data_IF_416277326790
#
_entry.id   IF_416277326790
#
_cell.length_a   1.000
_cell.length_b   1.000
_cell.length_c   1.000
_cell.angle_alpha   90.00
_cell.angle_beta   90.00
_cell.angle_gamma   90.00
#
_symmetry.space_group_name_H-M   'P 1'
#
loop_
_entity.id
_entity.type
_entity.pdbx_description
1 polymer ?
#
# COMPACT_ATOMS: atom_id res chain seq x y z
N UNK A 1 23.07 12.69 -11.60
CA UNK A 1 21.97 12.84 -12.99
C UNK A 1 20.37 13.06 -11.99
N UNK A 2 20.23 11.85 -12.03
CA UNK A 2 18.93 11.67 -10.97
C UNK A 2 18.58 12.69 -10.00
N UNK A 3 19.58 12.79 -8.97
CA UNK A 3 19.50 13.44 -7.69
C UNK A 3 19.48 14.68 -7.80
N UNK A 4 20.45 15.48 -9.17
CA UNK A 4 20.28 16.83 -9.53
C UNK A 4 18.95 17.17 -10.15
N UNK A 5 18.50 16.64 -10.90
CA UNK A 5 17.01 16.46 -12.03
C UNK A 5 15.84 16.62 -10.58
N UNK A 6 16.04 16.24 -9.20
CA UNK A 6 15.21 15.71 -8.51
C UNK A 6 15.20 17.29 -7.73
N UNK A 7 16.68 17.94 -7.36
CA UNK A 7 16.30 19.13 -6.95
C UNK A 7 15.63 20.01 -7.28
N UNK A 8 16.07 20.40 -8.76
CA UNK A 8 15.72 21.40 -10.18
C UNK A 8 14.23 21.31 -9.94
N UNK A 9 13.25 19.89 -9.97
CA UNK A 9 12.19 19.76 -10.30
C UNK A 9 11.54 20.26 -8.88
N UNK A 10 11.70 19.95 -7.74
CA UNK A 10 11.13 20.51 -6.25
C UNK A 10 11.58 21.64 -6.33
N UNK A 11 12.50 22.49 -6.51
CA UNK A 11 12.62 24.04 -6.57
C UNK A 11 11.82 24.36 -7.23
N UNK A 12 11.72 23.89 -8.76
CA UNK A 12 10.52 24.64 -9.27
C UNK A 12 8.84 24.40 -9.03
N UNK A 13 8.77 23.16 -8.52
CA UNK A 13 7.10 22.75 -7.83
C UNK A 13 7.10 23.49 -7.09
N UNK A 14 7.57 23.75 -5.36
CA UNK A 14 7.62 24.69 -4.80
C UNK A 14 7.34 26.15 -4.93
N UNK A 15 8.33 26.76 -5.97
CA UNK A 15 8.38 28.02 -5.92
C UNK A 15 7.41 28.86 -6.79
N UNK A 16 6.97 27.68 -8.01
CA UNK A 16 5.49 27.98 -8.30
C UNK A 16 4.35 27.50 -7.82
N UNK A 17 4.60 26.77 -6.95
CA UNK A 17 3.19 26.26 -6.40
C UNK A 17 2.16 25.37 -7.52
N UNK A 18 2.64 24.83 -8.66
CA UNK A 18 1.97 24.09 -9.88
C UNK A 18 2.21 22.80 -9.24
N UNK A 19 0.93 22.27 -8.98
CA UNK A 19 1.07 21.08 -9.26
C UNK A 19 1.61 20.34 -7.44
N UNK A 20 1.69 21.58 -6.89
CA UNK A 20 2.82 20.93 -5.18
C UNK A 20 2.85 19.90 -4.36
N UNK A 21 1.30 19.53 -3.99
CA UNK A 21 0.77 18.10 -3.49
C UNK A 21 1.01 17.23 -4.38
N UNK A 22 0.73 17.06 -5.67
CA UNK A 22 1.19 16.53 -6.49
C UNK A 22 2.61 15.49 -6.31
N UNK A 23 3.34 17.09 -6.58
CA UNK A 23 4.90 16.73 -6.90
C UNK A 23 5.31 16.09 -5.58
N UNK A 24 4.84 16.65 -4.40
CA UNK A 24 5.23 15.69 -3.07
C UNK A 24 5.45 14.55 -2.65
N UNK A 25 3.89 14.52 -2.91
CA UNK A 25 3.35 12.80 -2.87
C UNK A 25 3.41 12.09 -3.65
N UNK A 26 3.54 12.38 -5.02
CA UNK A 26 3.89 11.08 -5.74
C UNK A 26 5.60 11.28 -6.95
N UNK A 27 5.56 12.45 -7.16
CA UNK A 27 7.19 12.82 -7.89
C UNK A 27 8.35 12.63 -6.94
N UNK A 28 8.27 12.96 -5.81
CA UNK A 28 9.05 12.91 -4.89
C UNK A 28 9.61 11.44 -4.63
N UNK A 29 8.54 10.16 -3.97
CA UNK A 29 8.75 8.82 -3.64
C UNK A 29 9.07 8.42 -5.06
N UNK A 30 8.77 8.87 -6.34
CA UNK A 30 9.16 8.25 -7.68
C UNK A 30 10.64 8.43 -7.80
N UNK A 31 11.02 9.59 -8.08
CA UNK A 31 12.92 10.06 -8.16
C UNK A 31 13.59 9.15 -7.20
N UNK A 32 12.67 8.92 -5.80
CA UNK A 32 13.97 8.44 -4.79
C UNK A 32 13.35 6.53 -4.73
N UNK A 33 12.35 5.85 -5.15
CA UNK A 33 12.35 5.01 -6.11
C UNK A 33 13.38 4.59 -6.93
N UNK A 34 13.39 4.95 -8.10
CA UNK A 34 14.40 5.27 -9.07
C UNK A 34 15.36 5.22 -8.70
N UNK A 35 16.19 6.35 -7.82
CA UNK A 35 17.26 6.21 -7.72
C UNK A 35 17.87 4.74 -6.51
N UNK A 36 16.67 4.73 -5.49
CA UNK A 36 17.24 3.11 -4.87
C UNK A 36 17.08 2.10 -5.98
N UNK A 37 16.12 1.66 -6.87
CA UNK A 37 16.43 1.00 -8.29
C UNK A 37 17.62 0.73 -9.02
N UNK A 38 18.72 1.81 -8.75
CA UNK A 38 19.93 2.10 -9.41
C UNK A 38 20.79 2.17 -8.44
N UNK A 39 20.92 2.55 -7.77
CA UNK A 39 21.85 2.53 -6.37
C UNK A 39 21.72 1.70 -5.25
N UNK A 40 22.34 1.49 -4.62
CA UNK A 40 22.42 0.62 -2.99
C UNK A 40 21.97 1.53 -2.02
N UNK A 41 20.94 1.57 -0.90
CA UNK A 41 20.33 1.84 0.21
C UNK A 41 21.29 3.27 0.93
N UNK A 42 22.64 2.75 1.19
CA UNK A 42 23.62 3.69 1.41
C UNK A 42 23.51 5.57 0.36
N UNK A 43 23.88 5.01 -0.80
CA UNK A 43 23.92 6.10 -1.58
C UNK A 43 22.65 6.60 -2.32
N UNK A 44 21.50 5.99 -2.00
CA UNK A 44 20.24 6.45 -2.04
C UNK A 44 19.75 7.06 -0.66
N UNK A 45 20.27 7.35 0.53
CA UNK A 45 19.68 7.69 1.61
C UNK A 45 20.60 9.22 1.84
N UNK A 46 21.84 9.08 0.99
CA UNK A 46 22.98 10.25 1.05
C UNK A 46 22.49 11.44 0.18
N UNK A 47 22.19 10.52 -0.97
CA UNK A 47 21.21 11.62 -2.34
C UNK A 47 20.34 12.04 -1.78
N UNK A 48 19.31 11.35 -1.37
CA UNK A 48 18.10 12.19 -0.35
C UNK A 48 18.09 13.35 0.49
N UNK A 49 19.26 12.97 1.68
CA UNK A 49 19.36 14.24 2.49
C UNK A 49 20.35 15.12 1.70
N UNK A 50 21.24 15.16 1.24
CA UNK A 50 22.21 16.05 0.65
C UNK A 50 20.61 16.40 -0.57
N UNK A 51 20.09 16.11 -1.03
CA UNK A 51 18.93 16.86 -2.27
C UNK A 51 17.94 17.78 -0.95
N UNK A 52 17.46 16.87 -0.11
CA UNK A 52 16.76 17.62 0.77
C UNK A 52 17.36 18.94 1.59
N UNK A 53 18.29 18.56 1.65
CA UNK A 53 19.20 19.65 2.39
C UNK A 53 19.20 21.33 1.56
N UNK A 54 19.52 21.12 0.41
CA UNK A 54 19.97 21.88 -0.42
C UNK A 54 18.84 22.47 -0.72
N UNK A 55 17.86 21.65 -1.18
CA UNK A 55 16.13 21.80 -1.35
C UNK A 55 15.51 23.73 -0.18
N UNK A 56 15.75 22.56 1.05
CA UNK A 56 15.06 23.09 2.32
C UNK A 56 15.58 24.55 2.32
N UNK A 57 17.49 24.90 2.59
CA UNK A 57 17.94 25.67 2.79
C UNK A 57 18.17 27.21 1.31
N UNK A 58 17.82 26.23 0.10
CA UNK A 58 17.47 27.58 -0.83
C UNK A 58 16.43 28.01 -1.05
N UNK A 59 15.22 27.49 -0.38
CA UNK A 59 13.39 27.65 -0.13
C UNK A 59 13.79 28.64 1.03
N UNK A 60 14.07 28.04 2.16
CA UNK A 60 14.59 28.66 3.14
C UNK A 60 11.98 28.12 3.78
N UNK A 61 11.70 27.03 3.26
CA UNK A 61 10.42 26.45 3.55
C UNK A 61 10.63 25.01 4.09
N UNK A 62 10.97 25.27 5.65
CA UNK A 62 10.68 23.79 6.92
C UNK A 62 9.55 22.79 6.27
N UNK A 63 8.62 23.65 5.80
CA UNK A 63 6.88 22.91 6.34
C UNK A 63 7.28 21.71 4.75
N UNK A 64 7.45 22.15 3.01
CA UNK A 64 7.90 21.88 2.52
C UNK A 64 9.00 20.98 2.40
N UNK A 65 9.61 20.62 3.30
CA UNK A 65 11.00 19.85 3.69
C UNK A 65 10.67 18.53 4.77
N UNK A 66 9.65 18.64 5.61
CA UNK A 66 9.19 17.87 5.95
C UNK A 66 8.35 17.15 5.24
N UNK A 67 6.99 17.53 4.40
CA UNK A 67 6.46 16.97 3.80
C UNK A 67 7.18 16.22 2.49
N UNK A 68 8.18 16.81 2.18
CA UNK A 68 9.50 15.78 1.10
C UNK A 68 9.77 14.76 1.58
N UNK A 69 10.49 14.95 2.82
CA UNK A 69 10.83 13.66 3.90
C UNK A 69 10.02 12.59 4.06
N UNK A 70 8.70 12.93 4.18
CA UNK A 70 7.36 11.82 3.68
C UNK A 70 7.76 10.37 2.57
N UNK A 71 7.78 11.88 1.58
CA UNK A 71 7.96 10.96 0.46
C UNK A 71 9.21 10.25 0.02
N UNK A 72 10.47 11.25 0.47
CA UNK A 72 11.75 9.82 0.49
C UNK A 72 11.33 8.76 1.43
N UNK A 73 10.92 8.67 2.36
CA UNK A 73 11.09 7.46 3.42
C UNK A 73 10.01 6.75 2.28
N UNK A 74 9.05 6.59 2.05
CA UNK A 74 8.06 6.51 1.05
C UNK A 74 8.12 5.83 -0.45
N UNK A 75 8.95 6.27 -1.19
CA UNK A 75 10.41 6.03 -1.75
C UNK A 75 11.30 5.37 -1.53
N UNK A 76 11.69 5.14 -0.66
CA UNK A 76 13.08 4.01 -0.06
C UNK A 76 12.34 2.41 0.24
N UNK A 77 10.98 2.54 0.75
CA UNK A 77 10.07 1.54 0.97
C UNK A 77 9.70 0.87 0.18
N UNK A 78 9.22 1.72 -1.16
CA UNK A 78 8.74 1.17 -2.54
C UNK A 78 9.99 0.34 -3.46
N UNK A 79 10.99 1.24 -3.23
CA UNK A 79 12.59 0.90 -3.88
C UNK A 79 12.74 -0.74 -3.54
N UNK A 80 13.38 -0.45 -2.31
CA UNK A 80 13.06 -1.59 -0.78
C UNK A 80 12.29 -3.11 -1.64
N UNK A 81 10.50 -3.19 -1.52
CA UNK A 81 10.22 -4.16 -1.86
C UNK A 81 10.07 -4.92 -3.54
N UNK A 82 10.09 -3.41 -4.41
CA UNK A 82 10.27 -3.57 -5.77
C UNK A 82 11.59 -4.40 -6.30
N UNK A 83 12.83 -4.47 -5.11
CA UNK A 83 13.81 -5.06 -5.77
C UNK A 83 13.72 -6.77 -4.89
N UNK A 84 13.30 -6.49 -4.05
CA UNK A 84 13.21 -7.81 -2.82
C UNK A 84 12.31 -8.60 -4.17
N UNK A 85 12.80 -9.90 -3.70
CA UNK A 85 12.21 -11.16 -4.18
C UNK A 85 10.71 -11.26 -3.76
N UNK A 86 9.76 -11.17 -4.11
CA UNK A 86 8.71 -11.49 -3.55
C UNK A 86 7.37 -11.53 -4.94
N UNK A 87 5.93 -11.96 -4.02
CA UNK A 87 5.32 -11.24 -4.96
C UNK A 87 4.35 -10.00 -4.73
N UNK A 88 3.81 -9.44 -6.47
CA UNK A 88 3.41 -7.91 -5.96
C UNK A 88 2.87 -7.35 -4.65
N UNK A 89 1.60 -8.65 -4.57
CA UNK A 89 0.72 -7.94 -3.44
C UNK A 89 1.95 -7.90 -2.33
N UNK A 90 2.64 -9.10 -1.83
CA UNK A 90 3.37 -8.37 -0.67
C UNK A 90 4.05 -7.43 -0.74
N UNK A 91 4.55 -6.78 -1.76
CA UNK A 91 5.29 -5.57 -1.40
C UNK A 91 4.18 -4.48 -1.38
N UNK A 92 2.92 -4.78 -2.21
CA UNK A 92 1.81 -3.51 -1.78
C UNK A 92 1.87 -3.90 -0.66
N UNK A 93 1.51 -4.55 0.43
CA UNK A 93 0.59 -5.20 1.79
C UNK A 93 1.71 -4.62 2.68
N UNK A 94 3.22 -4.79 2.82
CA UNK A 94 4.16 -4.48 3.36
C UNK A 94 4.85 -2.72 3.58
N UNK A 95 4.33 -2.63 2.11
CA UNK A 95 4.78 -1.12 1.86
C UNK A 95 3.67 -0.55 2.68
N UNK A 96 2.13 -0.29 2.27
CA UNK A 96 1.37 0.22 3.15
C UNK A 96 0.93 0.17 4.32
N UNK A 97 1.95 -1.23 5.17
CA UNK A 97 1.62 -1.00 6.63
C UNK A 97 2.81 -0.02 6.97
N UNK A 98 3.81 -0.29 6.59
CA UNK A 98 5.02 1.09 6.79
C UNK A 98 4.38 2.11 6.58
N UNK A 99 4.09 2.38 5.76
CA UNK A 99 3.26 3.84 4.85
C UNK A 99 2.39 4.57 5.72
N UNK A 100 1.66 3.76 6.04
CA UNK A 100 0.70 4.47 7.24
C UNK A 100 1.16 4.57 8.86
N UNK A 101 2.51 4.27 9.16
CA UNK A 101 3.07 4.25 9.97
C UNK A 101 4.14 5.74 9.32
N UNK A 102 4.38 5.61 8.56
CA UNK A 102 5.12 6.69 8.14
C UNK A 102 4.38 8.01 7.78
N UNK A 103 3.21 8.12 7.61
CA UNK A 103 2.05 9.28 7.55
C UNK A 103 1.87 9.98 8.96
N UNK A 104 1.41 8.63 9.89
CA UNK A 104 0.88 9.30 11.69
C UNK A 104 2.63 10.07 12.12
N UNK A 105 3.47 9.38 11.68
CA UNK A 105 4.65 9.91 12.33
C UNK A 105 5.21 10.90 11.58
N UNK A 106 4.76 11.78 10.26
CA UNK A 106 4.92 13.01 10.50
C UNK A 106 3.87 13.73 10.37
N UNK A 107 2.44 13.34 10.65
CA UNK A 107 1.47 14.36 11.04
C UNK A 107 1.83 14.78 12.59
N UNK A 108 2.72 14.05 13.25
CA UNK A 108 3.47 14.02 14.46
C UNK A 108 4.32 15.07 14.60
N UNK A 109 5.16 15.32 13.70
CA UNK A 109 6.64 16.27 13.62
C UNK A 109 5.78 17.49 12.81
N UNK A 110 5.33 17.54 12.20
CA UNK A 110 4.35 18.62 11.49
C UNK A 110 3.72 19.25 12.26
N UNK A 111 2.46 18.61 13.14
CA UNK A 111 1.87 19.60 13.71
C UNK A 111 2.72 20.08 14.97
N UNK A 112 3.79 19.62 15.64
CA UNK A 112 4.64 20.07 16.54
C UNK A 112 5.24 21.79 15.48
N UNK A 113 5.50 21.68 14.71
CA UNK A 113 6.24 22.29 13.85
C UNK A 113 5.84 23.91 13.70
N UNK A 114 4.70 23.51 12.83
CA UNK A 114 3.74 24.38 11.97
C UNK A 114 2.44 24.78 12.51
N UNK A 115 2.23 23.86 13.60
CA UNK A 115 0.70 23.80 14.40
C UNK A 115 -0.63 23.01 13.40
N UNK A 116 -0.16 22.98 12.71
CA UNK A 116 -1.47 22.08 11.39
C UNK A 116 -1.19 20.37 11.74
N UNK A 117 -2.15 19.81 12.13
CA UNK A 117 -2.44 18.86 11.79
C UNK A 117 -3.18 17.84 11.05
N UNK A 118 -2.90 16.97 10.40
CA UNK A 118 -3.83 16.44 9.74
C UNK A 118 -5.58 15.49 9.98
N UNK A 119 -5.04 15.21 11.45
CA UNK A 119 -6.03 14.97 12.38
C UNK A 119 -7.00 16.17 13.10
N UNK A 120 -6.31 17.07 13.42
CA UNK A 120 -7.21 18.21 13.72
C UNK A 120 -8.08 18.69 12.61
N UNK A 121 -7.63 18.56 11.50
CA UNK A 121 -8.40 18.86 10.73
C UNK A 121 -9.25 18.07 10.11
N UNK A 122 -9.08 16.97 10.12
CA UNK A 122 -10.32 15.90 9.71
C UNK A 122 -11.13 16.14 11.37
N UNK A 123 -10.71 16.37 12.53
CA UNK A 123 -11.91 16.30 13.40
C UNK A 123 -12.75 17.72 13.39
N UNK A 124 -12.30 18.89 12.72
CA UNK A 124 -13.13 20.09 12.16
C UNK A 124 -13.92 19.79 11.47
N UNK A 125 -13.80 18.73 10.67
CA UNK A 125 -15.38 18.11 9.69
C UNK A 125 -16.25 16.68 10.28
N UNK A 126 -15.85 16.46 11.32
CA UNK A 126 -17.05 15.92 12.38
C UNK A 126 -18.26 16.82 12.38
N UNK A 127 -18.34 18.12 12.86
CA UNK A 127 -19.36 18.85 13.02
C UNK A 127 -20.29 18.95 11.63
N UNK A 128 -19.40 19.01 10.28
CA UNK A 128 -20.38 18.47 8.87
C UNK A 128 -20.92 17.41 8.85
N UNK A 129 -20.90 16.03 9.52
CA UNK A 129 -21.23 14.88 9.02
C UNK A 129 -22.31 14.70 10.33
N UNK A 130 -23.28 14.12 9.82
CA UNK A 130 -24.63 13.29 10.89
C UNK A 130 -24.05 12.11 11.19
N UNK A 131 -22.67 11.80 11.82
CA UNK A 131 -22.31 10.43 11.55
C UNK A 131 -21.82 10.05 13.07
N UNK A 132 -22.09 9.03 14.39
CA UNK A 132 -21.59 8.14 15.18
C UNK A 132 -20.26 8.82 15.60
N UNK A 133 -19.22 9.18 16.40
CA UNK A 133 -18.01 9.07 16.85
C UNK A 133 -17.09 7.48 16.13
N UNK A 134 -18.08 6.96 16.33
CA UNK A 134 -17.57 5.11 15.87
C UNK A 134 -17.40 4.76 14.73
N UNK A 135 -18.50 5.33 13.48
CA UNK A 135 -18.28 5.56 12.13
C UNK A 135 -17.20 6.30 11.68
N UNK A 136 -17.19 8.03 12.19
CA UNK A 136 -16.06 8.45 12.26
C UNK A 136 -14.71 8.44 12.53
N UNK A 137 -14.76 7.44 13.01
CA UNK A 137 -13.46 7.07 13.83
C UNK A 137 -12.85 6.06 12.34
N UNK A 138 -14.00 5.38 12.06
CA UNK A 138 -13.62 4.17 10.62
C UNK A 138 -13.20 4.82 9.60
N UNK A 139 -14.35 5.80 9.33
CA UNK A 139 -14.33 6.55 8.03
C UNK A 139 -12.66 7.38 7.83
N UNK A 140 -12.45 7.80 9.12
CA UNK A 140 -10.69 8.39 9.51
C UNK A 140 -9.70 7.17 9.05
N UNK A 141 -9.89 6.09 9.71
CA UNK A 141 -8.78 4.99 9.58
C UNK A 141 -8.37 4.39 8.11
N UNK A 142 -9.86 4.56 7.46
CA UNK A 142 -9.91 3.96 5.55
C UNK A 142 -8.95 5.31 4.96
N UNK A 143 -9.56 6.63 5.81
CA UNK A 143 -8.57 7.67 4.78
C UNK A 143 -7.31 7.61 4.87
N UNK A 144 -7.07 7.32 6.17
CA UNK A 144 -5.26 7.39 6.30
C UNK A 144 -4.56 5.93 5.61
N UNK A 145 -5.55 5.07 5.81
CA UNK A 145 -4.65 3.62 4.97
C UNK A 145 -4.98 3.90 3.30
N UNK A 146 -6.00 4.86 2.93
CA UNK A 146 -6.29 4.78 1.07
C UNK A 146 -5.18 5.54 0.88
N UNK A 147 -4.97 6.78 1.53
CA UNK A 147 -3.46 7.94 1.31
C UNK A 147 -2.11 6.95 0.56
N UNK A 148 -1.30 6.05 1.52
CA UNK A 148 -0.47 5.90 1.38
C UNK A 148 -0.28 4.57 0.34
N UNK A 149 -1.66 3.29 0.47
CA UNK A 149 -1.60 2.97 -0.69
C UNK A 149 -1.80 3.10 -2.23
N UNK A 150 -2.79 4.42 -2.38
CA UNK A 150 -2.52 5.47 -3.65
C UNK A 150 -1.29 5.73 -4.05
N UNK A 151 -0.30 5.87 -3.53
CA UNK A 151 0.81 6.62 -3.46
C UNK A 151 1.68 5.77 -3.55
N UNK A 152 1.64 4.64 -2.70
CA UNK A 152 2.85 3.31 -3.35
C UNK A 152 2.51 2.41 -4.40
N UNK A 153 0.86 2.58 -4.82
CA UNK A 153 0.61 1.94 -6.29
C UNK A 153 0.82 2.99 -7.48
N UNK A 154 1.44 4.12 -6.97
CA UNK A 154 1.48 5.00 -8.38
C UNK A 154 2.53 4.96 -8.57
N UNK A 155 3.99 5.08 -7.26
CA UNK A 155 5.25 4.86 -7.52
C UNK A 155 5.60 4.15 -7.71
N UNK A 156 5.06 2.35 -7.13
CA UNK A 156 5.56 1.40 -7.80
C UNK A 156 5.24 0.84 -9.34
N UNK A 157 3.91 1.58 -9.91
CA UNK A 157 3.83 1.51 -11.32
C UNK A 157 4.99 2.40 -11.84
N UNK A 158 4.79 3.47 -11.72
CA UNK A 158 5.49 4.57 -12.44
C UNK A 158 7.36 4.18 -12.08
N UNK A 159 7.80 3.76 -11.12
CA UNK A 159 9.06 3.58 -11.31
C UNK A 159 9.07 2.03 -12.00
N UNK A 160 8.80 1.01 -11.59
CA UNK A 160 9.10 -0.09 -13.06
C UNK A 160 8.64 0.35 -14.25
N UNK A 161 7.71 1.19 -14.95
CA UNK A 161 7.87 1.30 -15.91
C UNK A 161 8.87 2.51 -16.74
N UNK A 162 9.29 3.75 -15.46
CA UNK A 162 10.27 4.66 -16.47
C UNK A 162 11.12 3.66 -16.04
N UNK A 163 11.83 2.55 -15.21
CA UNK A 163 12.93 1.98 -14.76
C UNK A 163 13.26 1.52 -15.84
N UNK A 164 12.16 0.51 -16.36
CA UNK A 164 12.37 -0.20 -18.01
C UNK A 164 12.94 0.97 -18.61
N UNK A 165 12.23 2.16 -18.88
CA UNK A 165 13.24 3.02 -20.11
C UNK A 165 14.52 3.43 -19.76
N UNK A 166 14.56 3.44 -18.63
CA UNK A 166 16.25 3.57 -18.23
C UNK A 166 16.91 2.66 -17.78
N UNK A 167 16.33 1.50 -18.07
CA UNK A 167 17.33 0.39 -18.37
C UNK A 167 17.79 -0.09 -16.91
N UNK A 168 17.56 -0.09 -15.79
CA UNK A 168 17.90 0.06 -14.57
C UNK A 168 17.18 -1.09 -14.24
N UNK A 169 16.08 -1.90 -14.38
CA UNK A 169 15.52 -2.90 -13.92
C UNK A 169 16.57 -4.09 -13.91
N UNK A 170 16.64 -5.02 -12.49
CA UNK A 170 17.00 -6.31 -12.32
C UNK A 170 16.67 -7.26 -12.25
N UNK A 171 16.80 -8.90 -12.20
CA UNK A 171 15.82 -9.62 -12.92
C UNK A 171 14.78 -9.87 -12.03
N UNK A 172 14.40 -9.64 -10.74
CA UNK A 172 13.63 -9.40 -9.96
C UNK A 172 12.21 -9.01 -10.78
N UNK A 173 12.52 -7.26 -10.89
CA UNK A 173 12.02 -5.98 -11.09
C UNK A 173 11.83 -6.53 -12.60
N UNK A 174 12.68 -6.75 -13.67
CA UNK A 174 11.78 -7.32 -14.52
C UNK A 174 10.52 -8.38 -15.12
N UNK A 175 10.76 -9.31 -14.26
CA UNK A 175 9.64 -10.15 -13.72
C UNK A 175 8.18 -9.53 -13.18
N UNK A 176 8.41 -8.91 -12.25
CA UNK A 176 6.99 -7.65 -11.77
C UNK A 176 6.96 -6.66 -12.56
N UNK A 177 7.63 -5.84 -13.86
CA UNK A 177 7.32 -5.69 -14.72
C UNK A 177 6.80 -6.37 -15.96
N UNK A 178 6.91 -7.38 -16.02
CA UNK A 178 6.60 -8.04 -17.08
C UNK A 178 4.95 -8.51 -16.41
N UNK A 179 4.71 -9.01 -15.44
CA UNK A 179 3.41 -8.91 -14.82
C UNK A 179 2.34 -7.72 -14.89
N UNK A 180 3.17 -6.54 -14.82
CA UNK A 180 1.79 -5.34 -14.20
C UNK A 180 2.02 -5.38 -15.58
N UNK A 181 3.10 -4.99 -17.01
CA UNK A 181 2.65 -4.54 -18.65
C UNK A 181 1.98 -5.52 -19.13
N UNK A 182 1.58 -6.99 -18.76
CA UNK A 182 0.19 -8.10 -19.51
C UNK A 182 -0.67 -8.32 -18.13
N UNK A 183 -1.26 -7.36 -17.20
CA UNK A 183 -1.93 -7.14 -16.15
C UNK A 183 -3.30 -8.27 -16.45
N UNK A 184 -4.17 -7.81 -17.86
CA UNK A 184 -4.86 -9.06 -18.03
C UNK A 184 -4.66 -9.86 -18.33
N UNK A 185 -3.56 -10.49 -18.44
CA UNK A 185 -3.05 -11.76 -18.41
C UNK A 185 -2.62 -12.27 -17.30
N UNK A 186 -1.97 -11.36 -16.10
CA UNK A 186 -1.66 -12.45 -15.29
C UNK A 186 -2.08 -12.18 -13.64
N UNK A 187 -2.84 -10.92 -13.96
CA UNK A 187 -3.28 -10.24 -13.18
C UNK A 187 -4.43 -11.05 -12.19
N UNK A 188 -4.92 -11.88 -12.93
CA UNK A 188 -5.70 -12.95 -12.06
C UNK A 188 -4.78 -14.21 -11.05
N UNK A 189 -3.47 -13.95 -11.47
CA UNK A 189 -2.62 -14.84 -10.60
C UNK A 189 -1.91 -14.23 -9.39
N UNK A 190 -2.17 -13.09 -9.74
CA UNK A 190 -1.30 -12.35 -8.36
C UNK A 190 -2.28 -12.35 -7.36
N UNK A 191 -1.08 -12.73 -6.20
CA UNK A 191 -1.96 -13.24 -4.65
C UNK A 191 -0.79 -12.91 -3.60
N UNK A 192 -1.83 -13.35 -2.49
CA UNK A 192 -0.18 -12.95 -1.20
C UNK A 192 -0.29 -13.83 -1.32
N UNK A 193 1.60 -13.81 -0.29
CA UNK A 193 1.79 -15.04 0.15
C UNK A 193 1.79 -15.98 0.93
N UNK A 194 1.81 -17.11 1.39
CA UNK A 194 1.36 -17.86 2.67
C UNK A 194 1.30 -17.19 3.69
N UNK A 195 2.52 -17.00 3.74
CA UNK A 195 3.32 -16.28 5.14
C UNK A 195 2.66 -14.51 5.10
N UNK A 196 2.10 -13.65 4.25
CA UNK A 196 1.99 -12.59 4.74
C UNK A 196 0.01 -12.87 4.56
N UNK A 197 -0.01 -13.59 4.19
CA UNK A 197 -1.92 -13.92 4.38
C UNK A 197 -1.71 -14.82 5.87
N UNK A 198 -1.31 -15.69 6.32
CA UNK A 198 -1.21 -15.78 7.46
C UNK A 198 -0.54 -14.49 9.13
N UNK A 199 0.23 -14.04 8.38
CA UNK A 199 0.28 -12.54 9.19
C UNK A 199 -0.91 -12.22 9.24
N UNK A 200 -1.45 -11.94 8.43
CA UNK A 200 -2.70 -10.38 7.62
C UNK A 200 -3.48 -11.67 9.21
N UNK A 201 -4.03 -12.65 8.55
CA UNK A 201 -4.66 -13.54 9.76
C UNK A 201 -4.70 -13.32 11.55
N UNK A 202 -2.97 -13.56 11.70
CA UNK A 202 -3.03 -13.40 13.43
C UNK A 202 -2.91 -12.02 13.56
N UNK A 203 -3.00 -11.27 13.11
CA UNK A 203 -2.45 -9.72 12.92
C UNK A 203 -4.09 -9.07 13.73
N UNK A 204 -5.29 -9.73 13.09
CA UNK A 204 -6.89 -9.66 12.79
C UNK A 204 -7.29 -9.91 14.15
N UNK A 205 -6.97 -11.35 14.52
CA UNK A 205 -7.37 -12.34 15.63
C UNK A 205 -7.17 -11.57 17.08
N UNK A 206 -5.56 -10.87 17.04
CA UNK A 206 -5.22 -10.23 18.16
C UNK A 206 -5.24 -8.95 17.98
N UNK A 207 -5.94 -8.08 17.13
CA UNK A 207 -6.88 -6.85 17.23
C UNK A 207 -7.88 -7.08 18.10
N UNK A 208 -9.22 -7.89 17.23
CA UNK A 208 -10.10 -8.50 18.26
C UNK A 208 -10.27 -8.92 19.74
N UNK A 209 -9.24 -9.99 19.85
CA UNK A 209 -8.78 -10.30 21.02
C UNK A 209 -8.74 -8.61 21.78
N UNK A 210 -7.68 -8.29 21.71
CA UNK A 210 -7.77 -6.94 22.04
C UNK A 210 -8.81 -5.53 22.36
N UNK A 211 -9.83 -6.34 21.84
CA UNK A 211 -11.05 -5.29 21.35
C UNK A 211 -11.84 -6.44 22.36
N UNK A 212 -12.32 -7.24 22.79
CA UNK A 212 -12.81 -8.11 23.58
C UNK A 212 -12.51 -7.83 24.67
N UNK A 213 -11.01 -7.79 25.64
CA UNK A 213 -10.39 -7.51 26.56
C UNK A 213 -11.10 -6.26 27.26
N UNK A 214 -11.26 -4.91 26.51
CA UNK A 214 -11.36 -4.22 26.84
C UNK A 214 -9.76 -3.20 26.81
N UNK A 215 -8.82 -3.50 25.79
CA UNK A 215 -7.89 -2.53 25.84
C UNK A 215 -7.96 -1.48 25.31
N UNK A 216 -7.79 -0.49 26.30
CA UNK A 216 -7.74 0.97 25.64
C UNK A 216 -6.29 1.52 24.97
N UNK A 217 -6.43 2.23 23.81
CA UNK A 217 -4.42 2.99 23.48
C UNK A 217 -4.59 3.76 23.79
N UNK A 218 -3.87 5.01 25.27
CA UNK A 218 -3.55 5.53 25.87
C UNK A 218 -2.95 6.42 24.85
N UNK A 219 -2.64 6.32 23.26
CA UNK A 219 -2.20 7.62 22.44
C UNK A 219 -3.12 7.33 21.63
N UNK A 220 -3.67 8.42 21.08
CA UNK A 220 -4.29 8.73 20.05
C UNK A 220 -3.54 8.46 18.82
N UNK A 221 -2.88 8.36 18.74
CA UNK A 221 -2.09 8.61 17.51
C UNK A 221 -1.65 7.23 17.18
N UNK A 222 -1.40 5.91 18.04
CA UNK A 222 -1.27 4.67 18.22
C UNK A 222 -2.22 3.63 17.81
N UNK A 223 -3.31 4.57 18.20
CA UNK A 223 -4.88 3.84 17.82
C UNK A 223 -5.46 3.99 17.10
N UNK A 224 -5.07 5.10 16.02
CA UNK A 224 -4.87 5.48 14.05
C UNK A 224 -4.13 4.62 13.44
N UNK A 225 -3.06 4.77 14.16
CA UNK A 225 -2.14 3.32 13.24
C UNK A 225 -2.59 2.17 13.37
N UNK A 226 -3.06 1.31 14.39
CA UNK A 226 -3.53 0.33 14.50
C UNK A 226 -4.79 -0.03 14.03
N UNK A 227 -5.69 0.76 13.84
CA UNK A 227 -6.79 0.94 13.24
C UNK A 227 -6.82 0.85 11.31
N UNK A 228 -5.68 2.11 10.86
CA UNK A 228 -5.03 1.90 9.67
C UNK A 228 -4.69 1.19 9.22
N UNK A 229 -3.80 -0.28 9.78
CA UNK A 229 -3.30 -1.07 9.48
C UNK A 229 -4.75 -1.97 9.02
N UNK A 230 -5.03 -2.22 10.39
CA UNK A 230 -6.70 -2.61 10.41
C UNK A 230 -7.89 -3.19 8.86
N UNK A 231 -7.56 -1.94 8.45
CA UNK A 231 -8.08 -1.55 7.47
C UNK A 231 -7.34 -2.10 6.09
N UNK A 232 -5.69 -1.75 6.41
CA UNK A 232 -5.34 -2.36 4.73
C UNK A 232 -4.98 -4.12 5.19
N UNK A 233 -5.16 -4.53 5.90
CA UNK A 233 -5.03 -5.79 6.36
C UNK A 233 -6.45 -6.67 6.21
N UNK A 234 -6.90 -5.70 6.37
CA UNK A 234 -8.76 -6.75 6.06
C UNK A 234 -8.82 -6.75 4.47
N UNK A 235 -8.46 -5.29 3.96
CA UNK A 235 -8.64 -5.10 2.23
C UNK A 235 -8.01 -6.38 1.48
N UNK A 236 -6.44 -6.17 2.09
CA UNK A 236 -5.29 -7.54 0.94
C UNK A 236 -6.05 -9.23 1.62
N UNK A 237 -6.68 -9.38 2.65
CA UNK A 237 -7.03 -10.52 3.36
C UNK A 237 -8.34 -10.85 2.45
N UNK A 238 -8.89 -10.11 2.32
CA UNK A 238 -10.81 -9.75 1.90
C UNK A 238 -10.35 -10.24 0.39
N UNK A 239 -9.59 -9.10 -0.56
CA UNK A 239 -9.61 -9.54 -2.03
C UNK A 239 -8.88 -10.55 -1.78
N UNK A 240 -7.78 -11.43 -1.62
CA UNK A 240 -7.52 -12.87 -2.01
C UNK A 240 -7.87 -13.63 -1.43
N UNK A 241 -8.93 -14.14 -0.65
CA UNK A 241 -10.12 -14.96 -0.08
C UNK A 241 -11.25 -14.64 -1.26
N UNK A 242 -11.89 -13.81 -1.23
CA UNK A 242 -12.59 -14.04 -2.37
C UNK A 242 -12.03 -14.03 -3.53
N UNK A 243 -10.90 -13.87 -4.48
CA UNK A 243 -10.37 -14.51 -5.43
C UNK A 243 -10.02 -16.09 -5.03
N UNK A 244 -9.67 -16.40 -4.40
CA UNK A 244 -9.62 -18.00 -4.06
C UNK A 244 -10.87 -18.62 -3.99
N UNK A 245 -12.37 -18.12 -3.78
CA UNK A 245 -13.38 -18.93 -2.98
C UNK A 245 -13.75 -18.78 -4.43
N UNK A 246 -13.85 -17.84 -5.70
CA UNK A 246 -14.64 -17.79 -7.07
C UNK A 246 -13.76 -18.60 -7.61
N UNK A 247 -12.51 -18.72 -7.40
CA UNK A 247 -11.22 -19.71 -8.82
C UNK A 247 -11.95 -21.21 -8.04
N UNK A 248 -11.88 -21.44 -6.77
CA UNK A 248 -12.36 -22.64 -6.85
C UNK A 248 -13.53 -23.15 -6.70
N UNK A 249 -14.47 -22.43 -6.81
CA UNK A 249 -15.73 -22.59 -7.56
C UNK A 249 -15.71 -23.14 -9.03
N UNK A 250 -15.13 -21.38 -9.36
CA UNK A 250 -15.28 -22.18 -11.07
C UNK A 250 -14.82 -23.24 -11.44
N UNK A 251 -13.52 -23.63 -10.92
CA UNK A 251 -13.37 -25.28 -10.84
C UNK A 251 -14.34 -26.37 -10.72
N UNK A 252 -14.88 -26.13 -10.11
CA UNK A 252 -16.38 -27.28 -9.39
C UNK A 252 -17.51 -26.67 -10.58
N UNK A 253 -18.10 -25.39 -10.96
CA UNK A 253 -19.05 -25.60 -11.07
C UNK A 253 -19.42 -25.65 -12.75
N UNK A 254 -17.83 -25.21 -13.60
CA UNK A 254 -17.78 -25.37 -14.82
C UNK A 254 -18.72 -24.58 -16.03
N UNK A 255 -19.50 -23.60 -14.72
CA UNK A 255 -20.97 -23.11 -15.50
C UNK A 255 -20.15 -21.67 -15.24
N UNK A 256 -20.24 -20.70 -16.31
CA UNK A 256 -19.63 -19.40 -16.12
C UNK A 256 -20.64 -18.72 -15.40
N UNK A 257 -22.01 -18.66 -15.31
CA UNK A 257 -22.91 -18.25 -15.23
C UNK A 257 -23.27 -18.21 -13.57
N UNK A 258 -23.23 -19.61 -13.42
CA UNK A 258 -23.25 -20.05 -12.18
C UNK A 258 -22.26 -18.84 -11.00
N UNK A 259 -20.97 -19.29 -11.80
CA UNK A 259 -20.17 -17.69 -11.05
C UNK A 259 -20.17 -16.99 -10.93
N UNK A 260 -20.82 -16.44 -11.53
CA UNK A 260 -20.94 -15.20 -11.87
C UNK A 260 -22.29 -14.45 -10.95
N UNK A 261 -23.24 -15.32 -10.63
CA UNK A 261 -24.62 -15.11 -9.80
C UNK A 261 -23.76 -15.52 -8.39
N UNK A 262 -22.33 -16.32 -8.06
CA UNK A 262 -22.26 -16.83 -6.47
C UNK A 262 -21.47 -15.46 -6.22
N UNK A 263 -20.95 -14.66 -7.27
CA UNK A 263 -20.42 -13.92 -7.30
C UNK A 263 -20.86 -12.44 -6.68
N UNK A 264 -22.05 -12.15 -7.41
CA UNK A 264 -22.85 -10.98 -6.80
C UNK A 264 -23.51 -11.15 -5.51
N UNK A 265 -23.72 -12.53 -5.04
CA UNK A 265 -24.57 -13.27 -3.91
C UNK A 265 -23.27 -12.94 -2.94
N UNK A 266 -22.12 -13.15 -3.02
CA UNK A 266 -21.20 -12.81 -2.10
C UNK A 266 -20.98 -11.49 -2.11
N UNK A 267 -21.05 -10.33 -3.19
CA UNK A 267 -20.96 -8.79 -2.68
C UNK A 267 -22.39 -8.71 -1.93
N UNK A 268 -23.22 -9.00 -2.15
CA UNK A 268 -24.51 -8.55 -1.75
C UNK A 268 -24.45 -8.85 -0.03
N UNK A 269 -23.54 -10.29 0.48
CA UNK A 269 -23.97 -10.28 1.55
C UNK A 269 -22.61 -9.79 2.22
N UNK A 270 -21.50 -9.32 1.47
CA UNK A 270 -20.39 -8.12 1.89
C UNK A 270 -20.87 -7.26 2.52
N UNK A 271 -22.25 -6.53 1.44
CA UNK A 271 -22.95 -5.38 1.89
C UNK A 271 -23.83 -5.50 3.19
N UNK A 272 -24.28 -6.78 3.46
CA UNK A 272 -25.59 -6.85 4.25
C UNK A 272 -25.20 -7.28 5.53
N UNK A 273 -23.93 -8.53 5.95
CA UNK A 273 -23.02 -9.00 6.55
C UNK A 273 -21.72 -8.47 6.64
N UNK A 274 -21.18 -7.63 6.84
CA UNK A 274 -19.53 -7.76 6.59
C UNK A 274 -18.70 -8.66 7.23
N UNK A 275 -19.34 -8.86 8.86
CA UNK A 275 -18.34 -9.42 9.75
C UNK A 275 -18.11 -10.97 9.84
N UNK A 276 -19.66 -11.22 9.18
CA UNK A 276 -19.84 -12.77 9.48
C UNK A 276 -19.95 -13.52 8.09
N UNK A 277 -19.77 -12.51 7.22
CA UNK A 277 -19.30 -13.13 5.62
C UNK A 277 -18.13 -13.24 4.76
N UNK A 278 -17.08 -12.04 5.69
CA UNK A 278 -16.04 -11.63 6.17
C UNK A 278 -15.18 -13.29 6.33
N UNK A 279 -15.51 -13.66 7.65
CA UNK A 279 -15.15 -14.85 8.31
C UNK A 279 -15.36 -15.98 7.64
N UNK A 280 -16.37 -16.27 7.29
CA UNK A 280 -16.62 -17.32 5.88
C UNK A 280 -15.63 -17.38 4.69
N UNK A 281 -15.73 -16.01 4.36
CA UNK A 281 -14.85 -16.27 3.24
C UNK A 281 -13.15 -16.86 3.72
N UNK A 282 -12.45 -16.10 4.89
CA UNK A 282 -11.46 -16.44 5.30
C UNK A 282 -11.24 -17.93 4.86
N UNK A 283 -12.72 -18.61 6.36
CA UNK A 283 -12.24 -19.91 6.57
C UNK A 283 -12.42 -21.23 5.16
N UNK A 284 -13.76 -20.64 4.24
CA UNK A 284 -13.70 -20.83 2.91
C UNK A 284 -12.27 -21.09 1.87
N UNK A 285 -11.58 -19.96 2.04
CA UNK A 285 -10.30 -19.53 1.15
C UNK A 285 -9.25 -20.53 1.86
N UNK A 286 -9.14 -20.75 3.04
CA UNK A 286 -8.40 -21.47 3.73
C UNK A 286 -8.81 -22.93 3.37
N UNK A 287 -9.56 -23.57 3.27
CA UNK A 287 -10.21 -24.83 3.17
C UNK A 287 -9.76 -24.93 1.73
N UNK A 288 -10.52 -23.91 1.15
CA UNK A 288 -10.16 -24.46 -1.07
C UNK A 288 -8.52 -24.46 -1.03
N UNK A 289 -7.75 -23.85 -0.20
CA UNK A 289 -6.11 -24.11 -0.47
C UNK A 289 -5.83 -24.98 0.07
N UNK A 290 -6.15 -25.67 1.47
CA UNK A 290 -5.58 -26.98 1.85
C UNK A 290 -5.79 -28.19 0.75
N UNK A 291 -7.16 -28.04 0.30
CA UNK A 291 -7.71 -29.08 -0.57
C UNK A 291 -6.83 -29.07 -2.06
N UNK A 292 -6.67 -27.85 -2.76
CA UNK A 292 -6.24 -27.53 -4.15
C UNK A 292 -4.92 -26.93 -4.46
N UNK A 293 -4.38 -26.68 -3.11
CA UNK A 293 -2.90 -25.19 -3.13
C UNK A 293 -2.87 -24.82 -4.04
N UNK A 294 -4.48 -24.17 -4.29
CA UNK A 294 -4.37 -23.27 -5.58
C UNK A 294 -3.05 -22.06 -5.58
N UNK A 295 -2.71 -21.44 -4.34
CA UNK A 295 -1.63 -20.47 -3.89
C UNK A 295 -0.60 -20.91 -4.33
N UNK A 296 -0.31 -22.05 -4.20
CA UNK A 296 1.29 -22.44 -4.57
C UNK A 296 1.35 -22.80 -6.54
N UNK A 297 0.18 -23.53 -7.05
CA UNK A 297 -0.04 -23.67 -8.47
C UNK A 297 -0.13 -22.11 -8.72
N UNK A 298 -0.74 -20.74 -8.58
CA UNK A 298 -0.44 -19.33 -9.03
C UNK A 298 0.84 -18.66 -9.49
N UNK A 299 1.23 -18.96 -7.90
CA UNK A 299 3.00 -18.04 -7.63
C UNK A 299 3.67 -18.93 -8.66
N UNK A 300 3.64 -20.74 -8.35
CA UNK A 300 4.45 -21.63 -9.45
C UNK A 300 4.07 -21.23 -11.19
N UNK A 301 3.10 -20.76 -11.56
CA UNK A 301 2.73 -20.55 -12.89
C UNK A 301 3.33 -19.01 -13.15
N UNK A 302 3.08 -18.09 -12.27
CA UNK A 302 3.80 -16.57 -12.49
C UNK A 302 5.49 -16.80 -12.35
N UNK A 303 6.32 -17.77 -11.70
CA UNK A 303 7.53 -18.02 -12.20
C UNK A 303 7.69 -18.70 -13.78
N UNK A 304 7.32 -19.56 -13.68
CA UNK A 304 7.44 -20.24 -14.90
C UNK A 304 7.53 -19.44 -15.92
N UNK A 305 6.54 -18.58 -16.28
CA UNK A 305 5.52 -17.92 -17.49
C UNK A 305 6.81 -16.32 -17.85
N UNK A 306 7.49 -16.18 -16.57
CA UNK A 306 8.39 -15.36 -16.16
C UNK A 306 9.75 -15.91 -16.56
N UNK A 307 9.98 -17.14 -16.57
CA UNK A 307 11.67 -17.41 -17.24
C UNK A 307 11.81 -18.13 -18.77
N UNK A 308 10.62 -18.43 -19.25
CA UNK A 308 10.18 -18.95 -20.43
C UNK A 308 10.94 -17.65 -21.07
N UNK A 309 11.20 -16.83 -21.01
CA UNK A 309 11.33 -15.48 -21.91
C UNK A 309 12.75 -14.76 -21.36
#
# INVERSE_FOLDING_TARGET
>A
MLSALFVVTSMMAIYTGVAYTLYLDMVVPLFICLIYMRLDIKYTLLSSITSLLIVTLSLGDVASAIWMSQGIIMGLICGYFIRKKGTIFDDFFYSAILGCFVMILIDIYFSKLTGYSFMKEFDSYRGLFPLNEEYMSIVFSIFVATIPISTILIVYLGALFIGKKLNILNENTKEKYMIVRNFKKYGAYICCSKSTYFIGIIYLIIYELLNIIGFEFNFVYFKNVVMAIRVVVIYFILKDSFSFVIKGLALRCKSQGMTQIIWLLLLYMLFVNFKFTFIVLVISSLAINYFMKIREIQINMLDKLTIKR
#
